data_IF_635311728924
#
_entry.id   IF_635311728924
#
_cell.length_a   1.000
_cell.length_b   1.000
_cell.length_c   1.000
_cell.angle_alpha   90.00
_cell.angle_beta   90.00
_cell.angle_gamma   90.00
#
_symmetry.space_group_name_H-M   'P 1'
#
loop_
_entity.id
_entity.type
_entity.pdbx_description
1 polymer ?
#
# COMPACT_ATOMS: atom_id res chain seq x y z
N UNK A 1 -18.62 3.46 45.94
CA UNK A 1 -17.64 4.59 45.97
C UNK A 1 -16.40 3.96 46.42
N UNK A 2 -15.41 3.87 45.86
CA UNK A 2 -14.12 3.09 46.74
C UNK A 2 -13.96 1.43 46.28
N UNK A 3 -13.42 0.84 45.01
CA UNK A 3 -12.62 0.03 44.91
C UNK A 3 -11.93 -0.38 43.73
N UNK A 4 -12.22 0.86 42.81
CA UNK A 4 -11.55 0.69 41.81
C UNK A 4 -10.68 1.60 41.47
N UNK A 5 -9.85 1.97 42.49
CA UNK A 5 -8.57 2.82 42.48
C UNK A 5 -6.84 2.06 43.30
N UNK A 6 -7.14 0.71 42.98
CA UNK A 6 -5.80 0.28 43.66
C UNK A 6 -4.61 -1.12 42.69
N UNK A 7 -4.91 -0.65 41.80
CA UNK A 7 -4.36 -1.53 40.19
C UNK A 7 -3.60 -0.46 39.51
N UNK A 8 -3.12 0.66 39.67
CA UNK A 8 -2.60 1.62 38.72
C UNK A 8 -1.02 1.36 39.40
N UNK A 9 -0.10 0.28 39.08
CA UNK A 9 0.77 0.28 38.96
C UNK A 9 1.56 1.51 37.57
N UNK A 10 2.39 2.23 38.39
CA UNK A 10 2.89 3.61 37.35
C UNK A 10 3.26 2.57 35.70
N UNK A 11 2.20 3.03 34.94
CA UNK A 11 2.58 2.43 33.62
C UNK A 11 3.21 3.35 33.05
N UNK A 12 4.44 2.57 32.70
CA UNK A 12 5.52 3.45 31.44
C UNK A 12 5.34 5.05 31.00
N UNK A 13 6.03 6.07 30.93
CA UNK A 13 5.93 6.98 30.14
C UNK A 13 6.02 6.59 28.89
N UNK A 14 5.03 7.41 28.13
CA UNK A 14 5.45 7.06 26.25
C UNK A 14 7.22 7.46 26.14
N UNK A 15 7.59 6.60 24.95
CA UNK A 15 8.83 7.13 24.62
C UNK A 15 9.80 6.23 23.57
N UNK A 16 10.21 5.93 23.23
CA UNK A 16 11.63 5.47 22.70
C UNK A 16 11.23 3.60 22.30
N UNK A 17 11.21 2.92 23.26
CA UNK A 17 10.92 1.99 23.56
C UNK A 17 9.12 1.55 22.99
N UNK A 18 8.11 2.22 22.76
CA UNK A 18 7.28 2.59 22.45
C UNK A 18 7.08 2.43 20.93
N UNK A 19 7.92 3.62 20.45
CA UNK A 19 7.78 4.20 19.06
C UNK A 19 8.76 2.78 18.17
N UNK A 20 9.59 2.27 18.68
CA UNK A 20 10.55 1.38 17.74
C UNK A 20 9.54 -0.03 18.05
N UNK A 21 8.60 -0.42 19.41
CA UNK A 21 7.84 -1.80 18.77
C UNK A 21 6.70 -1.57 18.25
N UNK A 22 6.16 -0.01 17.65
CA UNK A 22 5.28 -0.15 16.70
C UNK A 22 5.70 -0.03 15.37
N UNK A 23 7.09 0.27 15.35
CA UNK A 23 8.18 0.49 13.64
C UNK A 23 7.74 -1.40 13.92
N UNK A 24 8.17 -2.21 14.50
CA UNK A 24 8.87 -3.40 14.62
C UNK A 24 7.54 -4.08 14.23
N UNK A 25 6.33 -4.22 14.45
CA UNK A 25 4.92 -4.38 14.14
C UNK A 25 4.34 -3.93 12.76
N UNK A 26 5.03 -3.05 12.25
CA UNK A 26 5.33 -2.52 10.55
C UNK A 26 5.36 -3.29 9.85
N UNK A 27 6.94 -3.23 10.27
CA UNK A 27 7.79 -4.56 9.47
C UNK A 27 7.65 -5.85 9.69
N UNK A 28 7.39 -6.14 10.78
CA UNK A 28 6.17 -7.58 10.37
C UNK A 28 5.17 -7.44 9.67
N UNK A 29 4.17 -6.69 9.40
CA UNK A 29 3.06 -7.05 8.42
C UNK A 29 3.78 -6.69 6.95
N UNK A 30 4.68 -5.83 6.97
CA UNK A 30 4.87 -5.48 5.56
C UNK A 30 6.35 -6.34 4.72
N UNK A 31 6.89 -7.20 5.81
CA UNK A 31 7.80 -8.64 5.06
C UNK A 31 6.24 -9.47 4.50
N UNK A 32 5.30 -9.82 4.66
CA UNK A 32 4.38 -10.76 4.45
C UNK A 32 3.71 -9.85 3.23
N UNK A 33 3.50 -8.66 3.39
CA UNK A 33 2.48 -7.57 2.40
C UNK A 33 3.24 -7.70 1.11
N UNK A 34 4.70 -6.72 1.14
CA UNK A 34 5.31 -6.23 0.09
C UNK A 34 6.24 -7.67 -0.16
N UNK A 35 6.36 -8.81 0.38
CA UNK A 35 6.76 -9.77 -0.43
C UNK A 35 5.52 -10.31 -1.53
N UNK A 36 4.61 -10.04 -1.23
CA UNK A 36 3.27 -10.66 -1.43
C UNK A 36 2.80 -9.68 -2.99
N UNK A 37 2.52 -8.71 -2.27
CA UNK A 37 2.45 -7.87 -3.58
C UNK A 37 3.46 -7.66 -5.08
N UNK A 38 4.83 -7.65 -4.54
CA UNK A 38 5.69 -7.30 -5.73
C UNK A 38 6.14 -9.02 -6.10
N UNK A 39 6.22 -9.93 -5.64
CA UNK A 39 7.04 -11.19 -6.10
C UNK A 39 5.54 -12.37 -5.89
N UNK A 40 4.66 -12.65 -5.67
CA UNK A 40 3.36 -13.40 -5.68
C UNK A 40 2.83 -13.69 -7.35
N UNK A 41 2.84 -12.68 -7.83
CA UNK A 41 2.61 -12.85 -9.02
C UNK A 41 3.67 -13.72 -9.74
N UNK A 42 4.63 -13.05 -9.92
CA UNK A 42 5.73 -13.69 -10.57
C UNK A 42 5.92 -15.17 -9.71
N UNK A 43 5.56 -15.88 -8.57
CA UNK A 43 6.00 -17.16 -8.11
C UNK A 43 5.12 -17.82 -8.31
N UNK A 44 3.74 -17.31 -8.84
CA UNK A 44 2.60 -18.12 -9.20
C UNK A 44 2.44 -18.19 -10.85
N UNK A 45 3.04 -17.59 -11.72
CA UNK A 45 3.65 -17.53 -13.02
C UNK A 45 4.85 -18.45 -13.51
N UNK A 46 5.81 -18.13 -12.87
CA UNK A 46 7.06 -18.56 -13.24
C UNK A 46 7.29 -19.70 -12.38
N UNK A 47 7.35 -20.20 -11.18
CA UNK A 47 7.76 -21.45 -10.69
C UNK A 47 6.31 -22.32 -10.78
N UNK A 48 5.20 -22.14 -10.26
CA UNK A 48 3.68 -22.98 -9.99
C UNK A 48 2.92 -23.00 -11.61
N UNK A 49 3.76 -21.93 -12.48
CA UNK A 49 3.28 -22.06 -14.02
C UNK A 49 1.47 -22.21 -14.28
N UNK A 50 1.16 -20.86 -13.50
CA UNK A 50 -0.31 -20.71 -13.30
C UNK A 50 -0.72 -19.50 -14.58
N UNK A 51 -1.10 -19.36 -14.93
CA UNK A 51 -1.99 -18.72 -15.98
C UNK A 51 -2.36 -17.11 -15.53
N UNK A 52 -1.88 -16.00 -15.94
CA UNK A 52 -1.73 -14.54 -15.72
C UNK A 52 -3.27 -13.82 -15.56
N UNK A 53 -4.15 -14.64 -16.15
CA UNK A 53 -5.94 -14.20 -15.72
C UNK A 53 -6.30 -14.91 -14.54
N UNK A 54 -5.79 -16.00 -14.22
CA UNK A 54 -5.90 -17.11 -12.65
C UNK A 54 -6.16 -16.50 -11.63
N UNK A 55 -4.44 -16.12 -11.81
CA UNK A 55 -3.71 -15.18 -10.60
C UNK A 55 -4.96 -13.66 -9.89
N UNK A 56 -5.33 -12.92 -11.60
CA UNK A 56 -5.94 -11.66 -11.40
C UNK A 56 -7.50 -12.01 -11.25
N UNK A 57 -8.61 -13.01 -11.22
CA UNK A 57 -9.47 -13.57 -10.81
C UNK A 57 -9.23 -13.68 -9.45
N UNK A 58 -7.89 -14.48 -9.24
CA UNK A 58 -7.63 -15.12 -7.47
C UNK A 58 -7.73 -13.36 -6.44
N UNK A 59 -7.01 -12.93 -6.96
CA UNK A 59 -6.97 -11.51 -6.62
C UNK A 59 -8.07 -10.38 -6.56
N UNK A 60 -8.55 -10.18 -7.51
CA UNK A 60 -9.97 -9.85 -7.07
C UNK A 60 -10.62 -10.24 -6.52
N UNK A 61 -10.93 -11.42 -6.44
CA UNK A 61 -11.91 -12.39 -5.09
C UNK A 61 -11.55 -11.79 -4.05
N UNK A 62 -10.17 -12.05 -3.69
CA UNK A 62 -9.96 -11.89 -2.19
C UNK A 62 -9.89 -10.80 -2.02
N UNK A 63 -9.79 -9.24 -3.00
CA UNK A 63 -10.05 -7.99 -2.29
C UNK A 63 -11.89 -7.74 -1.82
N UNK A 64 -12.89 -8.62 -2.41
CA UNK A 64 -14.09 -9.05 -2.58
C UNK A 64 -14.23 -9.53 -0.93
N UNK A 65 -13.97 -10.56 -0.88
CA UNK A 65 -13.70 -10.68 0.76
C UNK A 65 -12.95 -10.32 1.85
N UNK A 66 -11.85 -9.18 1.61
CA UNK A 66 -10.79 -8.63 2.23
C UNK A 66 -12.25 -7.56 2.73
N UNK A 67 -13.13 -6.93 1.77
CA UNK A 67 -14.02 -5.92 2.00
C UNK A 67 -14.97 -6.38 3.28
N UNK A 68 -15.37 -7.53 3.30
CA UNK A 68 -16.15 -7.93 4.58
C UNK A 68 -14.93 -8.45 5.75
N UNK A 69 -14.37 -9.01 5.80
CA UNK A 69 -13.28 -9.50 6.52
C UNK A 69 -12.97 -8.51 7.09
N UNK A 70 -12.37 -7.38 7.03
CA UNK A 70 -11.86 -6.18 7.38
C UNK A 70 -13.53 -5.59 8.63
N UNK A 71 -14.74 -5.60 7.81
CA UNK A 71 -15.27 -4.69 8.57
C UNK A 71 -16.26 -6.01 9.89
N UNK A 72 -15.92 -7.18 9.87
CA UNK A 72 -16.08 -8.35 10.62
C UNK A 72 -14.80 -8.00 11.58
N UNK A 73 -13.49 -7.75 11.05
CA UNK A 73 -12.59 -8.14 12.01
C UNK A 73 -12.23 -6.15 13.14
N UNK A 74 -12.91 -5.51 12.28
CA UNK A 74 -13.18 -4.30 13.32
C UNK A 74 -14.02 -4.35 14.13
N UNK A 75 -15.18 -5.12 14.32
CA UNK A 75 -16.26 -4.88 14.79
C UNK A 75 -16.03 -6.38 16.34
N UNK A 76 -15.21 -7.18 16.13
CA UNK A 76 -14.19 -8.33 16.78
C UNK A 76 -13.64 -7.39 17.76
N UNK A 77 -13.04 -6.31 17.35
CA UNK A 77 -11.65 -5.27 18.05
C UNK A 77 -12.89 -4.23 18.55
N UNK A 78 -13.96 -3.80 18.42
CA UNK A 78 -14.58 -3.13 19.12
C UNK A 78 -15.53 -3.60 20.53
N UNK A 79 -15.32 -4.92 20.27
CA UNK A 79 -16.64 -5.65 20.72
C UNK A 79 -15.72 -6.79 21.72
N UNK A 80 -14.55 -6.81 21.85
CA UNK A 80 -13.69 -7.97 22.23
C UNK A 80 -13.59 -7.43 23.68
N UNK A 81 -13.57 -8.50 25.21
CA UNK A 81 -12.76 -7.70 25.93
C UNK A 81 -11.10 -8.05 25.96
N UNK A 82 -10.87 -6.91 26.74
CA UNK A 82 -9.59 -6.68 26.58
C UNK A 82 -8.80 -7.65 27.44
N UNK A 83 -7.92 -8.39 26.65
CA UNK A 83 -6.90 -9.70 27.28
C UNK A 83 -6.23 -9.06 28.49
N UNK A 84 -5.66 -9.52 29.57
CA UNK A 84 -4.63 -9.10 30.50
C UNK A 84 -3.35 -8.34 29.95
N UNK A 85 -2.95 -8.78 28.88
CA UNK A 85 -2.18 -8.11 28.28
C UNK A 85 -2.24 -6.81 27.46
N UNK A 86 -3.93 -6.38 27.68
CA UNK A 86 -4.28 -5.39 26.61
C UNK A 86 -5.29 -6.11 25.02
N UNK A 87 -6.04 -5.25 24.87
CA UNK A 87 -6.70 -5.54 24.01
C UNK A 87 -6.65 -5.94 22.48
N UNK A 88 -5.78 -4.70 21.52
CA UNK A 88 -4.75 -4.82 20.74
C UNK A 88 -3.41 -5.52 20.65
N UNK A 89 -3.15 -5.72 21.66
CA UNK A 89 -1.71 -6.37 21.93
C UNK A 89 -2.20 -7.70 22.50
N UNK A 90 -3.01 -8.17 22.77
CA UNK A 90 -3.39 -9.55 22.82
C UNK A 90 -3.95 -9.85 21.32
N UNK A 91 -4.91 -9.19 21.20
CA UNK A 91 -5.06 -9.95 19.26
C UNK A 91 -3.60 -10.23 18.80
N UNK A 92 -2.73 -9.03 18.39
CA UNK A 92 -1.79 -9.33 17.56
C UNK A 92 -1.05 -10.96 18.05
N UNK A 93 -0.84 -10.95 19.35
CA UNK A 93 -0.02 -12.18 19.86
C UNK A 93 -0.77 -13.18 19.18
N UNK A 94 -1.85 -13.52 19.66
CA UNK A 94 -2.62 -14.90 18.86
C UNK A 94 -2.64 -14.65 17.69
N UNK A 95 -3.11 -13.69 16.82
CA UNK A 95 -3.05 -13.99 15.21
C UNK A 95 -1.60 -13.96 14.13
N UNK A 96 -0.40 -13.46 15.30
CA UNK A 96 0.99 -13.50 14.81
C UNK A 96 1.34 -14.97 14.35
N UNK A 97 1.26 -16.35 14.70
CA UNK A 97 1.26 -17.24 14.33
C UNK A 97 1.12 -17.81 13.16
N UNK A 98 -0.57 -17.18 13.49
CA UNK A 98 -1.39 -17.56 11.91
C UNK A 98 -0.91 -16.71 10.67
N UNK A 99 -0.76 -15.76 10.48
CA UNK A 99 -0.34 -14.61 9.31
C UNK A 99 1.25 -15.11 8.96
N UNK A 100 2.25 -15.45 9.87
CA UNK A 100 3.64 -15.92 9.37
C UNK A 100 3.35 -17.51 8.73
N UNK A 101 2.57 -18.14 9.27
CA UNK A 101 2.24 -19.88 8.73
C UNK A 101 1.58 -19.93 7.59
N UNK A 102 0.71 -18.84 7.21
CA UNK A 102 -0.14 -18.28 6.00
C UNK A 102 0.59 -18.24 5.22
N UNK A 103 1.59 -17.13 5.11
CA UNK A 103 2.46 -16.39 4.72
C UNK A 103 3.62 -17.37 4.14
N UNK A 104 3.85 -17.91 5.08
CA UNK A 104 5.07 -18.68 4.49
C UNK A 104 4.77 -20.04 3.36
N UNK A 105 3.15 -20.30 3.13
CA UNK A 105 2.73 -21.19 2.68
C UNK A 105 2.78 -20.35 1.48
N UNK A 106 2.38 -19.42 1.35
CA UNK A 106 1.96 -18.80 -0.36
C UNK A 106 3.22 -19.21 -0.85
N UNK A 107 4.58 -19.17 -0.45
CA UNK A 107 5.55 -19.68 -1.61
C UNK A 107 6.21 -20.74 -1.55
N UNK A 108 5.75 -21.39 -1.39
CA UNK A 108 5.84 -22.71 -1.07
C UNK A 108 6.03 -23.77 -2.15
N UNK A 109 7.21 -23.69 -2.76
CA UNK A 109 7.87 -23.86 -4.31
C UNK A 109 7.55 -25.64 -4.25
N UNK A 110 7.43 -26.49 -3.62
CA UNK A 110 7.16 -28.04 -3.69
C UNK A 110 5.76 -28.64 -4.09
N UNK A 111 4.85 -26.98 -4.37
CA UNK A 111 3.71 -26.95 -4.97
C UNK A 111 3.84 -26.92 -6.41
N UNK A 112 5.32 -26.66 -6.92
CA UNK A 112 5.36 -27.07 -8.56
C UNK A 112 5.20 -28.13 -8.82
N UNK A 113 5.04 -29.27 -8.24
CA UNK A 113 5.43 -30.48 -9.24
C UNK A 113 3.94 -31.35 -8.96
N UNK A 114 2.71 -30.09 -8.21
CA UNK A 114 1.51 -31.25 -8.36
C UNK A 114 0.58 -30.70 -9.62
N UNK A 115 -0.40 -31.35 -9.59
CA UNK A 115 -1.48 -31.62 -10.97
C UNK A 115 -1.62 -30.30 -10.61
N UNK A 116 -2.28 -29.55 -12.31
CA UNK A 116 -2.43 -27.97 -12.50
C UNK A 116 -4.06 -27.66 -11.49
N UNK A 117 -4.62 -28.06 -11.30
CA UNK A 117 -6.04 -28.20 -10.78
C UNK A 117 -5.70 -28.24 -9.26
N UNK A 118 -4.76 -29.20 -8.67
CA UNK A 118 -4.38 -28.96 -7.13
C UNK A 118 -3.74 -28.10 -6.85
N UNK A 119 -2.84 -27.17 -7.80
CA UNK A 119 -2.42 -25.78 -7.54
C UNK A 119 -2.96 -24.24 -7.86
N UNK A 120 -4.30 -24.65 -8.56
CA UNK A 120 -5.16 -24.07 -8.60
C UNK A 120 -6.06 -23.76 -7.21
N UNK A 121 -6.73 -24.54 -6.70
CA UNK A 121 -7.24 -24.83 -5.32
C UNK A 121 -6.43 -24.22 -4.06
N UNK A 122 -4.96 -24.77 -4.41
CA UNK A 122 -3.88 -24.40 -3.55
C UNK A 122 -3.67 -22.86 -3.45
N UNK A 123 -3.46 -21.93 -4.19
CA UNK A 123 -2.69 -20.66 -4.21
C UNK A 123 -4.80 -19.93 -3.56
N UNK A 124 -6.02 -20.22 -4.25
CA UNK A 124 -7.06 -19.55 -3.69
C UNK A 124 -7.13 -20.15 -2.11
N UNK A 125 -6.70 -20.95 -1.58
CA UNK A 125 -7.15 -21.36 -0.22
C UNK A 125 -5.94 -20.37 0.21
N UNK A 126 -4.82 -20.46 0.44
CA UNK A 126 -3.55 -20.18 1.03
C UNK A 126 -3.49 -18.57 0.91
N UNK A 127 -3.97 -17.71 -0.34
CA UNK A 127 -4.03 -16.98 -0.60
C UNK A 127 -5.11 -16.00 0.14
N UNK A 128 -5.80 -16.67 -0.04
CA UNK A 128 -7.39 -15.95 0.82
C UNK A 128 -7.36 -15.85 2.25
N UNK A 129 -6.44 -17.58 2.88
CA UNK A 129 -6.96 -17.44 4.21
C UNK A 129 -5.81 -16.34 4.97
N UNK A 130 -4.88 -16.31 4.22
CA UNK A 130 -3.69 -15.06 4.56
C UNK A 130 -3.93 -14.01 4.31
N UNK A 131 -4.63 -13.19 3.39
CA UNK A 131 -4.99 -11.82 2.99
C UNK A 131 -5.72 -12.04 3.50
N UNK A 132 -7.30 -12.40 3.74
CA UNK A 132 -8.49 -11.73 4.49
C UNK A 132 -8.56 -12.51 5.47
N UNK A 133 -8.03 -13.18 5.92
CA UNK A 133 -8.32 -14.22 7.33
C UNK A 133 -7.03 -13.12 8.18
N UNK A 134 -5.66 -14.17 8.24
CA UNK A 134 -4.70 -14.00 9.11
C UNK A 134 -4.15 -12.79 9.00
N UNK A 135 -3.99 -11.85 7.86
CA UNK A 135 -3.32 -10.64 7.86
C UNK A 135 -4.07 -9.70 8.46
N UNK A 136 -5.34 -9.82 7.97
CA UNK A 136 -6.40 -8.96 8.61
C UNK A 136 -6.64 -8.82 10.23
N UNK A 137 -6.62 -10.44 10.75
CA UNK A 137 -6.52 -10.38 11.78
C UNK A 137 -5.72 -9.49 12.94
N UNK A 138 -4.69 -9.11 12.54
CA UNK A 138 -2.70 -8.42 12.85
C UNK A 138 -3.10 -7.06 12.41
N UNK A 139 -3.55 -6.61 11.12
CA UNK A 139 -3.20 -5.25 10.50
C UNK A 139 -4.63 -4.38 11.30
N UNK A 140 -5.42 -4.97 11.57
CA UNK A 140 -6.77 -4.01 11.98
C UNK A 140 -6.23 -3.60 13.46
N UNK A 141 -6.25 -4.44 14.31
CA UNK A 141 -5.73 -4.08 15.92
C UNK A 141 -4.41 -3.59 15.55
N UNK A 142 -2.95 -3.60 14.82
CA UNK A 142 -2.12 -3.05 14.69
C UNK A 142 -2.63 -1.35 14.39
N UNK A 143 -2.99 -1.61 13.31
CA UNK A 143 -3.29 0.22 12.88
C UNK A 143 -4.19 0.99 13.96
N UNK A 144 -5.41 0.67 15.08
CA UNK A 144 -5.89 0.69 15.92
C UNK A 144 -5.19 1.11 16.86
N UNK A 145 -4.08 0.71 17.56
CA UNK A 145 -3.36 0.42 18.65
C UNK A 145 -2.31 1.89 18.85
N UNK A 146 -2.29 2.56 17.81
CA UNK A 146 -1.73 3.96 17.72
C UNK A 146 -2.69 4.84 18.77
N UNK A 147 -3.82 4.88 18.78
CA UNK A 147 -5.35 5.32 19.74
C UNK A 147 -4.98 5.01 20.62
N UNK A 148 -4.64 3.66 21.49
CA UNK A 148 -4.71 3.51 23.08
C UNK A 148 -3.04 3.77 23.19
N UNK A 149 -2.14 3.66 22.69
CA UNK A 149 -0.83 3.94 23.40
C UNK A 149 -0.13 5.39 23.56
N UNK A 150 -1.34 6.61 23.38
CA UNK A 150 -0.79 7.71 23.82
C UNK A 150 -1.98 8.69 23.37
N UNK A 151 -2.80 9.38 24.34
CA UNK A 151 -3.87 10.50 24.06
C UNK A 151 -3.48 11.91 23.17
N UNK A 152 -1.97 11.80 23.78
CA UNK A 152 -1.37 12.97 23.31
C UNK A 152 -1.14 12.79 21.39
N UNK A 153 -1.84 14.26 20.85
CA UNK A 153 -1.73 14.22 19.36
C UNK A 153 0.21 13.70 18.57
N UNK A 154 1.16 14.35 19.60
CA UNK A 154 2.25 14.79 19.01
C UNK A 154 2.75 13.16 18.94
N UNK A 155 2.50 12.36 20.41
CA UNK A 155 2.76 10.91 20.32
C UNK A 155 2.76 10.11 19.12
N UNK A 156 1.07 9.73 18.76
CA UNK A 156 0.58 9.71 17.72
C UNK A 156 1.46 10.14 16.55
N UNK A 157 1.67 11.37 16.63
CA UNK A 157 2.42 11.34 14.86
C UNK A 157 4.07 10.92 14.48
N UNK A 158 4.33 10.99 15.92
CA UNK A 158 5.93 10.27 16.58
C UNK A 158 5.40 8.64 15.92
N UNK A 159 4.54 8.24 16.39
CA UNK A 159 4.24 6.53 15.56
C UNK A 159 4.08 6.58 14.64
N UNK A 160 3.13 7.59 13.55
CA UNK A 160 3.14 7.52 12.45
C UNK A 160 4.47 7.02 11.65
N UNK A 161 5.06 8.34 11.82
CA UNK A 161 6.52 8.56 11.41
C UNK A 161 7.67 7.25 11.66
N UNK A 162 7.73 6.37 12.82
CA UNK A 162 8.67 5.50 12.70
C UNK A 162 7.76 4.11 12.08
N UNK A 163 6.29 4.10 12.32
CA UNK A 163 5.63 3.53 10.95
C UNK A 163 6.25 3.38 9.81
N UNK A 164 6.42 4.70 9.42
CA UNK A 164 6.88 5.11 7.94
C UNK A 164 7.93 4.69 7.28
N UNK A 165 9.24 4.70 8.66
CA UNK A 165 10.33 4.20 8.50
C UNK A 165 10.58 3.36 8.29
N UNK A 166 9.65 1.94 9.27
CA UNK A 166 9.53 0.36 9.34
C UNK A 166 8.91 0.39 7.90
N UNK A 167 8.08 1.02 7.30
CA UNK A 167 7.45 0.24 5.98
C UNK A 167 8.63 0.32 4.99
N UNK A 168 9.07 1.58 4.58
CA UNK A 168 10.62 2.27 4.16
C UNK A 168 11.57 0.59 3.97
N UNK A 169 11.68 0.63 5.29
CA UNK A 169 13.19 -0.23 5.51
C UNK A 169 12.59 -1.53 5.00
N UNK A 170 11.71 -2.21 5.12
CA UNK A 170 10.87 -3.56 4.19
C UNK A 170 11.06 -3.28 3.11
N UNK A 171 10.62 -2.58 2.46
CA UNK A 171 10.79 -1.97 0.96
C UNK A 171 11.97 -2.08 0.45
N UNK A 172 12.68 -1.61 1.00
CA UNK A 172 14.28 -1.53 0.62
C UNK A 172 14.79 -3.03 0.79
N UNK A 173 14.66 -3.72 1.41
CA UNK A 173 15.05 -5.13 1.83
C UNK A 173 14.83 -5.57 1.18
N UNK A 174 13.14 -6.12 1.01
CA UNK A 174 12.49 -6.37 0.13
C UNK A 174 13.18 -6.60 -1.35
N UNK A 175 12.60 -4.73 -1.74
CA UNK A 175 12.66 -4.58 -3.12
C UNK A 175 14.33 -5.00 -4.01
N UNK A 176 15.08 -4.52 -3.14
CA UNK A 176 16.76 -4.61 -3.68
C UNK A 176 17.36 -6.31 -3.32
N UNK A 177 16.56 -6.81 -2.33
CA UNK A 177 17.05 -7.94 -1.80
C UNK A 177 17.32 -9.33 -2.68
N UNK A 178 15.26 -9.62 -2.75
CA UNK A 178 15.09 -10.13 -3.41
C UNK A 178 15.38 -10.77 -4.84
N UNK A 179 15.14 -9.75 -5.65
CA UNK A 179 15.82 -10.46 -7.52
C UNK A 179 17.45 -10.72 -7.09
N UNK A 180 18.32 -10.40 -6.13
CA UNK A 180 19.47 -10.57 -6.28
C UNK A 180 19.59 -12.24 -5.62
N UNK A 181 18.57 -12.93 -4.71
CA UNK A 181 18.46 -14.01 -4.14
C UNK A 181 17.43 -14.97 -5.00
N UNK A 182 16.88 -14.61 -5.60
CA UNK A 182 15.86 -15.60 -6.38
C UNK A 182 16.30 -15.87 -7.67
N UNK A 183 17.14 -15.25 -8.34
CA UNK A 183 17.58 -15.41 -9.33
C UNK A 183 18.90 -15.84 -9.58
N UNK A 184 19.62 -16.51 -10.68
CA UNK A 184 20.80 -16.99 -11.29
C UNK A 184 21.03 -17.26 -12.32
N UNK A 185 22.66 -16.98 -12.53
CA UNK A 185 22.44 -16.31 -14.27
C UNK A 185 23.01 -18.32 -14.56
N UNK A 186 22.19 -18.53 -15.68
CA UNK A 186 23.03 -20.11 -16.44
C UNK A 186 22.64 -19.38 -17.40
N UNK A 187 23.70 -19.86 -18.24
CA UNK A 187 24.01 -19.82 -19.75
C UNK A 187 24.12 -18.38 -19.94
N UNK A 188 24.48 -17.42 -19.50
CA UNK A 188 24.14 -15.89 -19.49
C UNK A 188 22.73 -15.23 -19.53
N UNK A 189 21.67 -16.19 -19.26
CA UNK A 189 20.13 -16.07 -18.91
C UNK A 189 20.47 -15.96 -17.62
N UNK A 190 19.19 -15.01 -16.91
CA UNK A 190 18.63 -14.97 -15.70
C UNK A 190 17.40 -16.09 -15.11
N UNK A 191 17.47 -17.23 -14.42
CA UNK A 191 16.93 -18.22 -14.04
C UNK A 191 16.41 -17.99 -12.72
N UNK A 192 15.36 -18.35 -12.31
CA UNK A 192 14.48 -18.39 -10.91
C UNK A 192 14.52 -19.43 -10.21
N UNK A 193 15.50 -19.60 -9.16
CA UNK A 193 15.83 -20.45 -8.20
C UNK A 193 14.12 -20.63 -7.54
N UNK A 194 13.45 -21.57 -7.86
CA UNK A 194 12.36 -21.79 -7.26
C UNK A 194 12.51 -22.00 -5.80
N UNK A 195 13.15 -23.10 -4.74
CA UNK A 195 13.72 -22.91 -3.77
C UNK A 195 13.71 -21.79 -2.67
N UNK A 196 14.67 -20.85 -2.94
CA UNK A 196 14.84 -19.55 -2.80
C UNK A 196 13.59 -18.99 -2.34
N UNK A 197 12.58 -18.53 -2.78
CA UNK A 197 11.14 -18.09 -2.46
C UNK A 197 11.05 -18.69 -1.36
N UNK A 198 11.00 -20.15 -1.14
CA UNK A 198 10.48 -20.42 0.09
C UNK A 198 11.39 -20.05 1.34
N UNK A 199 12.65 -20.34 1.23
CA UNK A 199 13.59 -20.08 2.45
C UNK A 199 13.80 -18.78 2.83
N UNK A 200 13.16 -17.60 1.99
CA UNK A 200 13.63 -16.61 1.92
C UNK A 200 11.93 -16.02 2.79
N UNK A 201 11.18 -16.29 2.10
CA UNK A 201 9.40 -16.42 3.07
C UNK A 201 9.79 -16.86 4.40
N UNK A 202 10.10 -17.99 4.21
CA UNK A 202 10.66 -18.67 5.91
C UNK A 202 11.86 -17.41 6.65
N UNK A 203 12.75 -17.40 6.28
CA UNK A 203 13.42 -15.99 7.49
C UNK A 203 12.61 -14.93 7.15
N UNK A 204 11.74 -14.49 6.38
CA UNK A 204 11.47 -12.99 6.84
C UNK A 204 9.87 -13.44 8.00
N UNK A 205 9.21 -14.59 8.14
CA UNK A 205 8.12 -14.84 8.77
C UNK A 205 8.51 -15.11 10.29
N UNK A 206 9.80 -15.98 10.29
CA UNK A 206 10.56 -16.00 11.37
C UNK A 206 11.38 -14.81 12.10
N UNK A 207 11.55 -13.98 11.15
CA UNK A 207 11.95 -12.07 11.46
C UNK A 207 10.48 -11.66 12.00
N UNK A 208 9.39 -11.52 11.04
CA UNK A 208 7.90 -10.82 11.44
C UNK A 208 7.24 -11.08 12.76
N UNK A 209 7.47 -13.08 13.21
CA UNK A 209 6.94 -13.11 13.75
C UNK A 209 7.75 -12.71 15.37
N UNK A 210 9.26 -12.41 15.18
CA UNK A 210 10.03 -11.95 16.28
C UNK A 210 9.76 -10.79 16.74
N UNK A 211 9.38 -10.13 15.13
CA UNK A 211 8.91 -8.86 15.49
C UNK A 211 7.62 -8.07 15.97
N UNK A 212 6.60 -9.08 16.15
CA UNK A 212 5.16 -9.41 16.63
C UNK A 212 5.33 -9.23 17.74
N UNK A 213 6.41 -10.37 18.32
CA UNK A 213 6.58 -10.46 19.69
C UNK A 213 6.89 -9.19 20.66
N UNK A 214 7.71 -8.69 19.55
CA UNK A 214 8.49 -6.90 20.28
C UNK A 214 7.26 -6.28 20.10
N UNK A 215 6.93 -5.96 19.13
CA UNK A 215 5.40 -4.92 18.99
C UNK A 215 4.63 -5.32 20.14
N UNK A 216 3.58 -6.40 20.67
CA UNK A 216 3.40 -6.92 22.00
C UNK A 216 4.10 -6.72 23.04
N UNK A 217 5.33 -7.15 23.05
CA UNK A 217 5.99 -6.76 24.82
C UNK A 217 6.19 -5.57 25.19
N UNK A 218 6.85 -5.16 23.76
CA UNK A 218 7.34 -3.58 24.28
C UNK A 218 6.34 -2.36 24.15
N UNK A 219 5.22 -2.90 23.46
CA UNK A 219 4.13 -1.51 23.22
C UNK A 219 3.23 -1.02 24.84
N UNK A 220 2.83 -0.39 25.17
CA UNK A 220 2.24 -0.23 26.13
C UNK A 220 0.80 0.57 26.18
N UNK A 221 -0.55 -0.39 25.71
CA UNK A 221 -1.94 0.26 26.36
C UNK A 221 -1.99 1.22 27.43
N UNK A 222 -2.20 2.80 27.37
CA UNK A 222 -2.81 3.40 28.05
C UNK A 222 -3.51 4.18 28.35
N UNK A 223 -4.75 3.61 27.17
CA UNK A 223 -6.09 4.38 26.93
C UNK A 223 -7.10 2.83 27.53
N UNK A 224 -7.23 2.26 28.39
CA UNK A 224 -8.54 1.69 28.20
C UNK A 224 -9.94 2.11 27.63
N UNK A 225 -10.41 1.41 26.32
CA UNK A 225 -11.97 1.38 25.79
C UNK A 225 -12.78 0.43 26.25
N UNK A 226 -13.36 0.68 26.89
CA UNK A 226 -14.55 0.07 26.96
C UNK A 226 -15.42 -0.36 25.33
N UNK A 227 -15.47 -2.12 26.02
CA UNK A 227 -16.07 -2.90 25.07
C UNK A 227 -17.59 -1.90 24.84
N UNK A 228 -17.31 -2.02 23.69
CA UNK A 228 -18.57 -0.77 23.18
C UNK A 228 -20.17 -1.94 23.09
N UNK A 229 -21.26 -1.75 23.47
CA UNK A 229 -22.27 -2.92 23.86
C UNK A 229 -23.30 -2.85 22.02
N UNK A 230 -23.78 -3.88 22.37
CA UNK A 230 -24.42 -4.64 20.97
C UNK A 230 -25.30 -3.73 20.33
N UNK A 231 -25.39 -2.35 21.08
CA UNK A 231 -27.05 -1.39 20.55
C UNK A 231 -26.81 -0.97 19.42
N UNK A 232 -25.56 -0.53 18.47
CA UNK A 232 -25.78 0.24 17.72
C UNK A 232 -25.25 -0.71 16.28
N UNK A 233 -26.68 -1.06 15.93
CA UNK A 233 -26.50 -1.57 14.26
C UNK A 233 -26.89 -0.40 13.47
N UNK A 234 -27.57 0.65 13.78
CA UNK A 234 -27.90 1.90 12.82
C UNK A 234 -26.38 2.40 12.20
N UNK A 235 -25.94 2.55 12.98
CA UNK A 235 -24.36 3.31 12.81
C UNK A 235 -23.58 3.14 11.42
N UNK A 236 -23.61 1.94 11.15
CA UNK A 236 -22.77 1.02 9.96
C UNK A 236 -23.46 1.58 8.89
N UNK A 237 -24.87 1.49 8.56
CA UNK A 237 -25.50 1.83 7.52
C UNK A 237 -25.78 3.75 7.39
N UNK A 238 -25.79 3.98 8.73
CA UNK A 238 -25.78 5.43 8.82
C UNK A 238 -24.20 5.89 8.20
N UNK A 239 -23.73 5.65 8.32
CA UNK A 239 -21.97 6.02 8.05
C UNK A 239 -21.53 5.49 6.24
N UNK A 240 -22.18 4.64 6.07
CA UNK A 240 -22.15 4.10 4.75
C UNK A 240 -23.20 5.16 4.06
N UNK A 241 -24.37 5.60 4.18
CA UNK A 241 -24.89 6.47 3.96
C UNK A 241 -24.31 8.23 3.83
N UNK A 242 -23.85 8.43 4.55
CA UNK A 242 -22.68 9.72 5.02
C UNK A 242 -21.78 9.64 4.02
N UNK A 243 -21.22 8.96 3.87
CA UNK A 243 -19.97 8.53 2.97
C UNK A 243 -20.32 8.76 1.34
N UNK A 244 -21.76 8.06 0.98
CA UNK A 244 -22.36 8.29 -0.61
C UNK A 244 -22.48 9.61 -0.63
N UNK A 245 -22.94 10.61 0.73
CA UNK A 245 -24.10 11.50 0.18
C UNK A 245 -22.68 12.17 0.45
N UNK A 246 -21.77 12.51 1.07
CA UNK A 246 -20.68 13.33 0.72
C UNK A 246 -19.57 12.95 -0.73
N UNK A 247 -19.54 11.88 -0.99
CA UNK A 247 -19.23 11.68 -2.27
C UNK A 247 -19.75 12.63 -3.07
N UNK A 248 -21.29 11.98 -3.49
CA UNK A 248 -21.89 12.84 -4.59
C UNK A 248 -22.17 14.29 -4.38
N UNK A 249 -21.86 14.52 -3.26
CA UNK A 249 -22.13 16.20 -3.00
C UNK A 249 -20.64 17.05 -3.33
N UNK A 250 -19.88 16.27 -3.12
CA UNK A 250 -18.40 17.25 -2.63
C UNK A 250 -17.47 16.83 -3.95
N UNK A 251 -17.24 18.02 -5.12
CA UNK A 251 -17.16 17.01 -6.35
C UNK A 251 -15.51 17.67 -6.49
N UNK A 252 -14.95 18.30 -5.38
CA UNK A 252 -13.07 18.94 -5.15
C UNK A 252 -13.04 17.11 -4.26
N UNK A 253 -13.94 16.24 -3.73
CA UNK A 253 -12.89 14.91 -3.24
C UNK A 253 -13.56 14.02 -4.60
N UNK A 254 -14.70 13.89 -5.66
CA UNK A 254 -14.78 13.02 -6.22
C UNK A 254 -13.85 12.64 -7.18
N UNK A 255 -12.96 13.87 -7.62
CA UNK A 255 -11.91 14.28 -8.62
C UNK A 255 -10.57 13.82 -7.61
N UNK A 256 -10.59 14.51 -6.69
CA UNK A 256 -9.51 13.77 -6.16
C UNK A 256 -9.17 12.01 -5.79
N UNK A 257 -10.70 11.44 -5.87
CA UNK A 257 -10.62 9.86 -5.30
C UNK A 257 -10.52 9.35 -6.51
N UNK A 258 -10.91 9.70 -7.85
CA UNK A 258 -10.66 9.70 -9.52
C UNK A 258 -9.22 9.74 -9.60
N UNK A 259 -8.02 10.74 -8.76
CA UNK A 259 -6.76 10.96 -9.33
C UNK A 259 -6.24 9.51 -8.34
N UNK A 260 -6.72 9.52 -6.80
CA UNK A 260 -5.97 8.40 -6.20
C UNK A 260 -6.38 7.34 -6.98
N UNK A 261 -7.23 6.49 -7.37
CA UNK A 261 -7.82 5.28 -8.34
C UNK A 261 -6.80 5.30 -8.83
N UNK A 262 -6.70 6.58 -9.79
CA UNK A 262 -5.65 6.25 -11.23
C UNK A 262 -4.19 5.94 -10.71
N UNK A 263 -3.80 6.91 -9.63
CA UNK A 263 -2.39 6.98 -9.53
C UNK A 263 -1.75 5.22 -9.10
N UNK A 264 -3.02 4.68 -8.38
CA UNK A 264 -2.43 3.27 -7.73
C UNK A 264 -2.69 2.38 -9.19
N UNK A 265 -3.43 2.71 -9.87
CA UNK A 265 -3.91 1.78 -10.56
C UNK A 265 -2.40 1.55 -11.72
N UNK A 266 -2.17 2.90 -11.99
CA UNK A 266 -0.43 3.06 -12.92
C UNK A 266 0.43 2.31 -11.89
N UNK A 267 0.55 3.08 -10.52
CA UNK A 267 1.63 2.30 -9.92
C UNK A 267 1.82 1.06 -9.45
N UNK A 268 0.92 0.16 -9.06
CA UNK A 268 1.09 -1.32 -9.56
C UNK A 268 0.59 -2.33 -10.74
N UNK A 269 -0.13 -1.45 -11.51
CA UNK A 269 0.57 -1.97 -12.77
C UNK A 269 1.74 -2.22 -12.87
N UNK A 270 2.68 -0.97 -12.74
CA UNK A 270 4.01 -0.90 -13.35
C UNK A 270 4.76 -1.99 -12.28
N UNK A 271 4.42 -1.88 -10.96
CA UNK A 271 5.20 -2.63 -9.66
C UNK A 271 4.88 -4.56 -10.69
N UNK A 272 3.51 -5.07 -10.80
CA UNK A 272 3.34 -6.43 -11.48
C UNK A 272 4.10 -6.42 -12.87
N UNK A 273 4.56 -5.94 -13.50
CA UNK A 273 4.98 -5.71 -14.35
C UNK A 273 6.74 -5.68 -15.01
N UNK A 274 7.04 -4.82 -13.20
CA UNK A 274 8.64 -4.84 -13.16
C UNK A 274 9.58 -6.21 -13.29
N UNK A 275 9.24 -7.55 -12.52
CA UNK A 275 9.97 -8.65 -13.03
C UNK A 275 10.17 -9.15 -14.50
N UNK A 276 9.14 -9.19 -15.28
CA UNK A 276 9.34 -9.26 -16.64
C UNK A 276 9.74 -8.37 -17.22
N UNK A 277 9.69 -6.99 -17.32
CA UNK A 277 10.28 -6.17 -17.92
C UNK A 277 11.83 -5.89 -17.73
N UNK A 278 12.30 -6.13 -16.78
CA UNK A 278 13.42 -5.94 -15.95
C UNK A 278 14.55 -7.23 -16.22
N UNK A 279 13.62 -8.54 -16.09
CA UNK A 279 14.04 -9.42 -15.93
C UNK A 279 14.06 -10.27 -17.14
N UNK A 280 12.74 -10.61 -17.89
CA UNK A 280 12.90 -11.35 -19.19
C UNK A 280 13.51 -10.21 -20.28
N UNK A 281 12.94 -8.95 -20.36
CA UNK A 281 13.04 -8.22 -21.50
C UNK A 281 14.86 -7.88 -21.62
N UNK A 282 14.92 -6.94 -20.38
CA UNK A 282 16.49 -6.52 -20.27
C UNK A 282 17.72 -7.47 -19.51
N UNK A 283 17.23 -8.99 -19.28
CA UNK A 283 17.77 -10.10 -18.64
C UNK A 283 19.37 -9.16 -17.46
N UNK A 284 18.53 -8.47 -16.96
CA UNK A 284 19.15 -7.78 -15.40
C UNK A 284 18.07 -7.99 -14.33
N UNK A 285 18.74 -8.61 -13.23
CA UNK A 285 17.93 -8.91 -11.67
C UNK A 285 18.51 -7.62 -11.20
N UNK A 286 20.02 -7.25 -11.26
CA UNK A 286 20.19 -6.06 -10.86
C UNK A 286 19.72 -4.82 -10.90
N UNK A 287 19.00 -4.45 -12.14
CA UNK A 287 18.06 -3.70 -12.80
C UNK A 287 16.86 -3.93 -11.68
N UNK A 288 16.34 -4.47 -11.44
CA UNK A 288 14.74 -4.76 -10.73
C UNK A 288 15.04 -4.87 -9.48
N UNK A 289 16.13 -4.70 -8.93
CA UNK A 289 16.98 -4.44 -7.40
C UNK A 289 17.10 -2.84 -7.52
N UNK A 290 17.63 -2.50 -8.43
CA UNK A 290 17.82 -0.68 -8.26
C UNK A 290 16.36 0.30 -8.40
N UNK A 291 15.52 -0.86 -9.85
CA UNK A 291 14.26 -0.19 -9.86
C UNK A 291 13.55 -0.23 -8.19
N UNK A 292 13.46 -1.16 -8.04
CA UNK A 292 12.33 -1.47 -6.84
C UNK A 292 12.97 -0.57 -5.41
N UNK A 293 13.93 0.12 -5.43
CA UNK A 293 14.40 1.08 -4.53
C UNK A 293 14.29 2.45 -5.18
N UNK A 294 14.17 3.02 -6.18
CA UNK A 294 13.76 4.38 -6.47
C UNK A 294 12.59 4.85 -5.96
N UNK A 295 11.07 4.05 -6.53
CA UNK A 295 10.03 4.65 -5.25
C UNK A 295 10.31 5.67 -3.90
N UNK A 296 10.77 4.84 -2.98
CA UNK A 296 10.96 5.33 -1.55
C UNK A 296 12.06 6.74 -2.02
N UNK A 297 13.01 5.99 -2.70
CA UNK A 297 14.02 7.48 -2.77
C UNK A 297 13.49 8.58 -3.40
N UNK A 298 13.20 8.65 -3.90
CA UNK A 298 12.22 9.63 -4.72
C UNK A 298 11.43 10.55 -3.90
N UNK A 299 10.71 9.64 -2.81
CA UNK A 299 9.69 10.23 -1.95
C UNK A 299 10.77 11.19 -0.92
N UNK A 300 12.17 10.51 -0.62
CA UNK A 300 12.55 11.34 0.22
C UNK A 300 13.25 12.56 -0.54
N UNK A 301 13.81 11.87 -1.73
CA UNK A 301 14.70 13.65 -2.17
C UNK A 301 13.75 14.14 -2.44
N UNK A 302 12.37 14.44 -3.05
CA UNK A 302 11.43 15.52 -3.31
C UNK A 302 10.83 16.08 -1.83
N UNK A 303 11.35 15.52 -0.95
CA UNK A 303 10.60 16.01 0.48
C UNK A 303 10.79 16.97 1.14
N UNK A 304 12.17 17.60 0.86
CA UNK A 304 12.72 19.01 0.96
C UNK A 304 12.32 20.03 0.69
N UNK A 305 11.69 19.54 -1.13
CA UNK A 305 11.55 20.57 -1.66
C UNK A 305 9.92 20.89 -2.18
N UNK A 306 9.16 20.07 -1.56
CA UNK A 306 7.58 19.94 -1.17
C UNK A 306 7.00 20.76 -0.92
N UNK A 307 7.66 21.46 0.25
CA UNK A 307 6.70 22.18 0.64
C UNK A 307 7.23 24.00 0.25
N UNK A 308 8.25 24.24 -0.37
CA UNK A 308 8.90 25.54 -1.29
C UNK A 308 7.98 25.74 -1.96
N UNK A 309 7.34 24.31 -2.66
CA UNK A 309 7.45 24.12 -4.45
C UNK A 309 5.36 24.36 -4.14
N UNK A 310 5.12 23.94 -3.05
CA UNK A 310 3.68 24.29 -2.75
C UNK A 310 3.40 25.61 -2.32
N UNK A 311 4.53 26.38 -1.22
CA UNK A 311 4.25 27.99 -0.97
C UNK A 311 4.19 28.55 -2.26
N UNK A 312 5.34 28.42 -3.44
CA UNK A 312 5.83 29.09 -3.90
C UNK A 312 4.51 29.36 -5.66
N UNK A 313 4.01 28.00 -6.01
CA UNK A 313 3.54 27.44 -7.27
C UNK A 313 1.70 26.91 -6.69
N UNK A 314 1.78 26.86 -5.78
CA UNK A 314 0.34 25.71 -5.40
C UNK A 314 0.39 24.50 -4.89
N UNK A 315 -0.41 23.56 -4.61
CA UNK A 315 -0.68 22.49 -4.49
C UNK A 315 -0.95 21.67 -5.83
N UNK A 316 -1.96 22.00 -6.30
CA UNK A 316 -2.29 21.61 -8.17
C UNK A 316 -1.64 21.76 -8.72
N UNK A 317 -1.21 23.35 -8.70
CA UNK A 317 -0.13 23.49 -9.79
C UNK A 317 1.09 22.34 -10.22
N UNK A 318 1.50 22.84 -8.32
CA UNK A 318 3.21 21.88 -8.68
C UNK A 318 2.88 20.16 -9.17
N UNK A 319 1.97 19.83 -8.65
CA UNK A 319 1.48 18.36 -8.71
C UNK A 319 1.31 18.36 -10.15
N UNK A 320 0.40 18.93 -10.78
CA UNK A 320 0.00 18.55 -12.53
C UNK A 320 1.25 18.99 -13.26
N UNK A 321 2.33 19.93 -13.02
CA UNK A 321 3.68 20.27 -13.90
C UNK A 321 4.38 18.42 -13.67
N UNK A 322 4.66 18.51 -12.21
CA UNK A 322 5.31 17.18 -11.99
C UNK A 322 5.29 16.10 -12.61
N UNK A 323 3.79 15.65 -12.89
CA UNK A 323 2.95 14.50 -13.36
C UNK A 323 3.32 14.65 -14.76
N UNK A 324 2.94 15.76 -15.59
CA UNK A 324 2.93 15.72 -17.00
C UNK A 324 4.63 15.59 -17.33
N UNK A 325 5.66 16.03 -16.35
CA UNK A 325 6.64 15.62 -16.53
C UNK A 325 7.15 14.06 -16.77
N UNK A 326 6.38 13.32 -15.64
CA UNK A 326 7.42 12.28 -15.76
C UNK A 326 5.88 11.23 -16.83
N UNK A 327 4.70 11.78 -16.97
CA UNK A 327 4.43 11.02 -18.48
C UNK A 327 5.00 11.23 -19.71
N UNK A 328 5.43 12.88 -19.80
CA UNK A 328 5.91 12.92 -20.85
C UNK A 328 7.43 11.81 -21.23
N UNK A 329 8.20 11.96 -19.73
CA UNK A 329 8.88 10.93 -19.79
C UNK A 329 9.00 9.75 -20.04
N UNK A 330 7.95 8.81 -19.54
CA UNK A 330 7.13 7.33 -19.84
C UNK A 330 6.95 7.18 -21.31
N UNK A 331 6.22 8.80 -22.08
CA UNK A 331 6.16 8.57 -23.27
C UNK A 331 7.37 8.39 -24.23
N UNK A 332 8.78 9.42 -23.58
CA UNK A 332 9.37 9.15 -24.26
C UNK A 332 10.58 7.81 -24.31
N UNK A 333 9.85 6.92 -23.22
CA UNK A 333 10.50 5.62 -23.54
C UNK A 333 9.88 4.87 -24.03
N UNK A 334 9.01 4.48 -24.24
CA UNK A 334 7.81 4.05 -25.19
C UNK A 334 8.17 4.10 -26.66
N UNK A 335 8.33 5.60 -26.96
CA UNK A 335 8.47 5.91 -28.49
C UNK A 335 9.70 5.58 -28.76
N UNK A 336 10.91 5.39 -27.84
CA UNK A 336 12.46 5.89 -28.25
C UNK A 336 12.81 4.75 -27.90
N UNK A 337 11.80 3.65 -27.45
CA UNK A 337 12.46 2.14 -27.48
C UNK A 337 13.87 1.59 -26.81
N UNK A 338 14.42 2.32 -25.55
CA UNK A 338 15.93 2.30 -25.21
C UNK A 338 16.05 1.09 -24.87
N UNK A 339 17.29 0.48 -25.60
CA UNK A 339 17.57 -1.25 -25.04
C UNK A 339 18.83 -1.46 -23.59
N UNK A 340 19.09 0.18 -23.72
CA UNK A 340 20.32 -0.04 -22.58
C UNK A 340 19.58 0.19 -21.42
N UNK A 341 19.77 -0.90 -20.48
CA UNK A 341 19.10 -0.97 -19.18
C UNK A 341 19.37 0.02 -18.15
N UNK A 342 20.53 0.47 -18.16
CA UNK A 342 21.00 1.69 -17.07
C UNK A 342 20.85 3.01 -17.69
N UNK A 343 20.41 3.56 -18.98
CA UNK A 343 20.06 4.86 -19.55
C UNK A 343 18.22 4.79 -19.44
N UNK A 344 17.79 3.40 -19.76
CA UNK A 344 16.26 3.28 -19.02
C UNK A 344 15.94 3.77 -17.71
N UNK A 345 16.61 2.77 -16.84
CA UNK A 345 16.57 3.39 -15.48
C UNK A 345 16.69 4.74 -14.53
N UNK A 346 17.55 5.16 -15.34
CA UNK A 346 18.12 6.77 -15.34
C UNK A 346 16.65 8.06 -15.79
N UNK A 347 16.21 7.79 -17.02
CA UNK A 347 14.60 8.21 -17.06
C UNK A 347 14.02 7.39 -16.20
N UNK A 348 13.89 6.37 -15.84
CA UNK A 348 12.66 6.04 -14.93
C UNK A 348 12.95 6.63 -13.95
N UNK A 349 14.01 6.52 -12.97
CA UNK A 349 14.34 7.92 -11.83
C UNK A 349 13.99 9.17 -11.60
N UNK A 350 14.15 9.64 -12.98
CA UNK A 350 13.38 11.06 -13.07
C UNK A 350 12.10 11.53 -13.20
N UNK A 351 11.18 10.61 -13.54
CA UNK A 351 10.25 10.30 -13.75
C UNK A 351 9.48 10.24 -12.32
N UNK A 352 10.24 9.12 -11.30
CA UNK A 352 9.90 8.79 -10.42
C UNK A 352 10.14 9.91 -9.52
N UNK A 353 10.84 10.97 -9.62
CA UNK A 353 10.64 11.85 -8.84
C UNK A 353 9.51 13.17 -8.89
N UNK A 354 8.66 13.03 -10.23
CA UNK A 354 7.12 13.80 -10.19
C UNK A 354 6.30 13.04 -9.26
N UNK A 355 6.23 11.55 -9.30
CA UNK A 355 5.24 11.05 -8.74
C UNK A 355 6.02 10.64 -6.95
N UNK A 356 7.53 10.93 -6.55
CA UNK A 356 7.56 10.73 -5.24
C UNK A 356 7.16 12.07 -4.71
N UNK A 357 6.77 13.71 -5.39
CA UNK A 357 6.75 14.53 -4.99
C UNK A 357 5.15 14.36 -5.07
N UNK A 358 4.71 14.11 -5.86
CA UNK A 358 2.82 14.13 -5.35
C UNK A 358 2.59 13.49 -4.39
N UNK A 359 2.94 11.84 -4.05
CA UNK A 359 3.24 11.62 -2.69
C UNK A 359 3.23 12.29 -1.42
N UNK A 360 4.28 12.94 -1.60
CA UNK A 360 4.31 13.51 -0.21
C UNK A 360 3.58 14.53 -0.23
N UNK A 361 3.02 14.93 -0.99
CA UNK A 361 1.84 16.17 -0.84
C UNK A 361 0.31 15.75 -1.02
N UNK A 362 0.18 14.48 -1.31
CA UNK A 362 -1.40 13.80 -1.51
C UNK A 362 -2.07 14.41 -0.11
N UNK A 363 -1.80 13.89 1.01
CA UNK A 363 -2.59 14.31 2.10
C UNK A 363 -2.44 15.29 2.29
N UNK A 364 -1.88 16.78 1.77
CA UNK A 364 -2.12 17.81 1.97
C UNK A 364 -3.33 18.49 0.98
N UNK A 365 -3.86 17.67 -0.09
CA UNK A 365 -4.96 18.08 -0.84
C UNK A 365 -6.42 17.46 -0.03
N UNK A 366 -6.51 16.34 0.72
CA UNK A 366 -7.42 16.15 1.88
C UNK A 366 -8.06 17.12 2.54
N UNK A 367 -6.72 17.80 3.63
CA UNK A 367 -7.28 19.02 4.19
C UNK A 367 -7.47 19.70 3.42
N UNK A 368 -7.33 20.28 2.08
CA UNK A 368 -7.67 21.86 1.45
C UNK A 368 -9.37 21.02 1.38
N UNK A 369 -9.83 19.68 0.82
CA UNK A 369 -11.39 19.40 0.47
C UNK A 369 -11.85 19.49 1.75
N UNK A 370 -12.12 19.09 3.22
CA UNK A 370 -11.98 18.93 4.12
C UNK A 370 -12.46 21.04 4.66
N UNK A 371 -11.48 21.61 4.76
CA UNK A 371 -11.71 23.14 4.78
C UNK A 371 -12.40 23.36 4.14
N UNK A 372 -12.87 23.15 2.39
CA UNK A 372 -13.40 23.62 1.56
C UNK A 372 -14.36 23.40 2.07
N UNK A 373 -15.22 21.61 2.21
CA UNK A 373 -16.49 21.69 2.13
C UNK A 373 -17.16 21.76 3.57
N UNK A 374 -16.21 22.46 4.55
CA UNK A 374 -17.00 22.87 5.95
C UNK A 374 -17.14 24.47 5.62
N UNK A 375 -16.29 25.37 4.76
CA UNK A 375 -16.78 26.29 4.85
C UNK A 375 -18.25 26.70 3.62
N UNK A 376 -18.14 25.88 3.02
CA UNK A 376 -19.93 25.17 2.25
C UNK A 376 -20.91 25.11 2.78
N UNK A 377 -20.91 24.18 3.83
CA UNK A 377 -21.44 23.25 4.60
C UNK A 377 -22.09 23.81 6.09
N UNK A 378 -20.71 24.50 6.64
CA UNK A 378 -20.78 24.66 7.86
C UNK A 378 -20.86 23.51 8.82
N UNK A 379 -20.81 22.68 8.63
CA UNK A 379 -20.31 21.28 9.09
C UNK A 379 -18.96 20.57 9.14
N UNK A 380 -17.88 20.09 10.21
CA UNK A 380 -17.00 19.82 10.08
C UNK A 380 -16.72 18.00 9.96
N UNK A 381 -16.87 17.46 8.92
CA UNK A 381 -17.34 16.08 8.36
C UNK A 381 -15.35 15.59 8.14
N UNK A 382 -14.65 15.88 8.70
CA UNK A 382 -13.19 15.63 8.75
C UNK A 382 -12.95 14.20 8.54
N UNK A 383 -13.80 13.17 9.56
CA UNK A 383 -13.21 11.50 9.60
C UNK A 383 -14.72 10.77 9.05
N UNK A 384 -15.45 11.51 7.93
CA UNK A 384 -16.37 11.17 7.00
C UNK A 384 -15.37 11.44 5.81
N UNK A 385 -15.04 12.51 5.09
CA UNK A 385 -14.14 12.50 3.93
C UNK A 385 -12.66 11.85 4.01
N UNK A 386 -12.18 11.73 5.20
CA UNK A 386 -11.47 10.97 5.34
C UNK A 386 -11.30 9.65 5.07
N UNK A 387 -12.83 8.88 5.56
CA UNK A 387 -13.17 7.73 5.46
C UNK A 387 -13.40 7.14 4.08
N UNK A 388 -13.73 8.30 3.81
CA UNK A 388 -14.02 7.98 2.04
C UNK A 388 -12.99 7.88 1.05
N UNK A 389 -12.12 9.18 1.81
CA UNK A 389 -11.03 8.60 0.67
C UNK A 389 -10.15 7.13 1.00
N UNK A 390 -9.96 6.83 1.70
CA UNK A 390 -9.08 5.90 2.15
C UNK A 390 -9.97 4.38 1.61
N UNK A 391 -11.28 4.70 1.93
CA UNK A 391 -12.63 3.44 1.11
C UNK A 391 -11.79 3.19 -0.40
N UNK A 392 -11.73 4.55 -1.57
CA UNK A 392 -11.92 4.93 -2.47
C UNK A 392 -10.47 4.15 -2.71
N UNK A 393 -9.44 4.51 -2.01
CA UNK A 393 -7.70 3.81 -2.02
C UNK A 393 -7.91 2.32 -2.06
N UNK A 394 -8.72 1.84 -1.27
CA UNK A 394 -8.52 0.09 -1.21
C UNK A 394 -9.22 -0.73 -2.13
N UNK A 395 -10.46 0.23 -3.04
CA UNK A 395 -11.17 -0.19 -4.14
C UNK A 395 -9.94 0.00 -5.10
N UNK A 396 -9.19 1.33 -5.14
CA UNK A 396 -8.32 1.08 -6.01
C UNK A 396 -7.37 0.52 -6.32
N UNK A 397 -6.98 -0.37 -4.97
CA UNK A 397 -5.75 -1.33 -5.02
C UNK A 397 -6.70 -2.70 -5.04
N UNK A 398 -7.46 -2.49 -5.13
CA UNK A 398 -8.43 -4.13 -5.55
C UNK A 398 -8.33 -4.01 -6.77
N UNK A 399 -8.70 -3.40 -7.38
CA UNK A 399 -8.85 -2.96 -9.23
C UNK A 399 -7.20 -3.27 -9.73
N UNK A 400 -6.48 -2.54 -9.45
CA UNK A 400 -5.15 -2.86 -9.53
C UNK A 400 -4.39 -4.18 -9.21
N UNK A 401 -4.93 -4.75 -8.14
CA UNK A 401 -4.61 -6.23 -8.08
C UNK A 401 -5.06 -7.11 -8.89
N UNK A 402 -6.16 -7.19 -9.45
CA UNK A 402 -6.45 -7.70 -10.52
C UNK A 402 -6.28 -7.47 -11.90
N UNK A 403 -6.28 -6.96 -11.97
CA UNK A 403 -5.36 -5.67 -13.75
C UNK A 403 -3.83 -6.21 -13.54
N UNK A 404 -3.44 -6.34 -12.62
CA UNK A 404 -1.76 -6.86 -13.05
C UNK A 404 -1.68 -8.28 -13.84
N UNK A 405 -2.69 -9.26 -13.18
CA UNK A 405 -2.94 -10.64 -14.12
C UNK A 405 -3.19 -10.51 -15.28
N UNK A 406 -4.24 -9.65 -15.71
CA UNK A 406 -5.06 -9.12 -16.81
C UNK A 406 -4.03 -9.14 -18.13
N UNK A 407 -3.30 -7.76 -17.25
CA UNK A 407 -1.97 -6.99 -18.03
C UNK A 407 -1.00 -7.99 -18.74
N UNK A 408 -0.79 -9.21 -17.75
CA UNK A 408 0.25 -9.88 -18.22
C UNK A 408 -0.41 -11.08 -19.17
N UNK A 409 -2.02 -11.47 -19.34
CA UNK A 409 -2.45 -12.03 -20.64
C UNK A 409 -2.65 -11.21 -21.24
N UNK A 410 -3.09 -9.95 -21.14
CA UNK A 410 -3.04 -8.91 -22.94
C UNK A 410 -1.42 -8.84 -23.27
N UNK A 411 -0.49 -8.65 -22.81
CA UNK A 411 0.54 -8.51 -23.72
C UNK A 411 1.32 -10.03 -24.12
N UNK A 412 0.12 -11.41 -23.81
CA UNK A 412 0.59 -12.37 -24.19
C UNK A 412 1.43 -13.25 -23.36
N UNK A 413 1.48 -13.05 -22.32
CA UNK A 413 2.66 -13.82 -21.84
C UNK A 413 2.62 -14.94 -21.53
N UNK A 414 3.24 -15.79 -21.62
CA UNK A 414 3.10 -17.43 -21.43
C UNK A 414 3.88 -17.99 -20.46
N UNK A 415 3.06 -18.39 -19.01
CA UNK A 415 3.58 -19.09 -17.92
C UNK A 415 4.32 -20.27 -18.20
N UNK A 416 4.08 -20.80 -19.25
CA UNK A 416 4.76 -22.69 -19.61
C UNK A 416 5.70 -22.11 -20.38
N UNK A 417 6.16 -21.11 -20.67
CA UNK A 417 7.46 -21.04 -22.13
C UNK A 417 8.56 -21.00 -21.00
N UNK A 418 10.04 -20.93 -21.85
CA UNK A 418 11.31 -20.78 -20.80
C UNK A 418 11.78 -19.67 -21.51
N UNK A 419 11.10 -19.05 -22.23
CA UNK A 419 11.45 -18.23 -23.42
C UNK A 419 10.34 -17.76 -23.92
N UNK A 420 10.44 -16.37 -23.86
CA UNK A 420 9.29 -15.19 -24.75
C UNK A 420 9.42 -14.99 -25.54
N UNK A 421 8.78 -14.90 -26.89
CA UNK A 421 9.18 -14.47 -27.76
C UNK A 421 9.28 -13.14 -28.03
N UNK A 422 9.90 -12.53 -28.65
CA UNK A 422 10.04 -10.85 -28.94
C UNK A 422 8.94 -10.38 -28.89
N UNK A 423 8.31 -10.82 -29.32
CA UNK A 423 6.67 -9.87 -29.79
C UNK A 423 6.20 -9.78 -28.51
N UNK A 424 6.18 -10.47 -27.61
CA UNK A 424 5.51 -10.90 -26.19
C UNK A 424 6.75 -9.72 -25.49
N UNK A 425 8.16 -10.08 -25.69
CA UNK A 425 8.80 -9.17 -24.80
C UNK A 425 8.55 -7.36 -24.92
N UNK A 426 8.38 -7.41 -26.47
CA UNK A 426 8.08 -5.58 -27.00
C UNK A 426 6.84 -5.37 -26.34
N UNK A 427 5.80 -6.20 -26.18
CA UNK A 427 4.38 -6.07 -26.08
C UNK A 427 4.58 -5.84 -23.85
N UNK A 428 5.69 -6.29 -23.48
CA UNK A 428 6.21 -5.83 -21.80
C UNK A 428 6.29 -4.57 -21.92
N UNK A 429 7.39 -4.19 -22.78
CA UNK A 429 8.13 -3.52 -22.32
C UNK A 429 7.06 -2.02 -22.89
N UNK A 430 7.00 -2.38 -24.08
CA UNK A 430 5.58 -1.38 -24.26
C UNK A 430 4.58 -1.14 -23.47
N UNK A 431 3.74 -1.82 -22.40
CA UNK A 431 2.99 -1.71 -21.72
C UNK A 431 3.45 -1.18 -20.70
N UNK A 432 4.31 -1.54 -19.94
CA UNK A 432 5.24 -1.50 -18.98
C UNK A 432 5.63 0.45 -18.76
N UNK A 433 5.53 0.92 -20.43
CA UNK A 433 5.71 2.38 -20.12
C UNK A 433 4.09 2.96 -20.63
N UNK A 434 3.68 2.78 -21.71
CA UNK A 434 2.11 3.37 -22.22
C UNK A 434 1.27 3.20 -20.83
N UNK A 435 1.41 2.19 -20.32
CA UNK A 435 0.61 2.46 -18.82
C UNK A 435 0.75 3.12 -17.69
N UNK A 436 1.61 3.61 -17.20
CA UNK A 436 2.36 4.42 -16.33
C UNK A 436 1.96 5.92 -16.79
N UNK A 437 2.48 6.38 -18.28
CA UNK A 437 2.35 7.42 -19.30
C UNK A 437 1.25 7.99 -19.25
N UNK A 438 0.04 7.13 -19.81
CA UNK A 438 -1.37 7.38 -19.29
C UNK A 438 -2.21 7.93 -18.20
N UNK A 439 -1.73 6.80 -17.24
CA UNK A 439 -2.02 7.23 -16.03
C UNK A 439 -1.89 8.69 -15.14
N UNK A 440 -0.15 9.29 -15.25
CA UNK A 440 -0.06 10.07 -15.26
C UNK A 440 -0.14 11.55 -15.84
N UNK A 441 -0.67 11.06 -17.51
CA UNK A 441 -0.99 12.07 -17.98
C UNK A 441 -2.62 12.69 -17.47
N UNK A 442 -2.90 11.45 -17.23
CA UNK A 442 -4.94 11.86 -16.83
C UNK A 442 -4.45 12.57 -15.92
N UNK A 443 -3.90 12.18 -14.49
CA UNK A 443 -3.90 13.12 -13.25
C UNK A 443 -3.48 13.68 -13.33
N UNK A 444 -2.19 14.23 -14.22
CA UNK A 444 -2.06 15.72 -14.78
C UNK A 444 -3.00 16.68 -15.26
N UNK A 445 -3.85 15.80 -16.28
CA UNK A 445 -5.00 16.86 -16.96
C UNK A 445 -5.90 17.19 -15.72
N UNK A 446 -6.79 15.54 -15.03
CA UNK A 446 -7.62 16.48 -13.90
C UNK A 446 -7.04 17.18 -12.58
N UNK A 447 -6.15 17.18 -12.77
CA UNK A 447 -5.59 18.04 -11.01
C UNK A 447 -5.56 19.10 -12.20
N UNK A 448 -5.00 19.68 -13.40
CA UNK A 448 -4.82 21.12 -14.05
C UNK A 448 -6.13 21.57 -14.32
N UNK A 449 -6.97 21.18 -15.01
CA UNK A 449 -8.28 21.40 -15.34
C UNK A 449 -9.26 21.20 -15.17
N UNK A 450 -9.76 20.33 -14.03
CA UNK A 450 -10.81 19.76 -13.47
C UNK A 450 -10.82 19.80 -11.78
N UNK A 451 -10.27 19.76 -11.16
CA UNK A 451 -9.90 19.68 -10.17
C UNK A 451 -10.26 21.61 -9.50
N UNK A 452 -11.22 21.57 -8.72
CA UNK A 452 -11.47 22.65 -8.57
C UNK A 452 -10.56 23.71 -7.85
N UNK A 453 -9.73 23.10 -6.79
CA UNK A 453 -9.30 23.57 -5.48
C UNK A 453 -8.05 24.60 -6.09
N UNK A 454 -7.52 25.63 -6.86
CA UNK A 454 -6.47 26.19 -7.57
C UNK A 454 -5.84 26.95 -6.00
N UNK A 455 -4.43 27.45 -6.13
CA UNK A 455 -3.97 28.13 -5.21
C UNK A 455 -4.69 29.52 -4.55
N UNK A 456 -5.20 30.25 -5.31
CA UNK A 456 -6.32 31.40 -4.80
C UNK A 456 -7.48 30.77 -4.24
N UNK A 457 -8.18 29.91 -4.45
CA UNK A 457 -8.84 29.44 -3.84
C UNK A 457 -9.06 29.08 -2.43
N UNK A 458 -7.73 27.91 -2.20
CA UNK A 458 -6.94 27.85 -1.20
C UNK A 458 -6.93 28.58 0.17
N UNK A 459 -6.27 29.96 -0.55
CA UNK A 459 -5.73 31.02 0.01
C UNK A 459 -6.91 31.43 0.41
N UNK A 460 -8.25 31.99 -0.41
CA UNK A 460 -9.39 32.75 0.40
C UNK A 460 -9.93 31.95 0.99
N UNK A 461 -9.95 30.33 1.52
CA UNK A 461 -10.61 29.24 2.13
C UNK A 461 -9.46 29.58 3.54
N UNK A 462 -8.81 29.47 3.62
CA UNK A 462 -7.70 29.71 4.78
C UNK A 462 -7.89 30.95 5.61
N UNK A 463 -7.54 31.62 4.31
CA UNK A 463 -8.57 33.24 5.12
C UNK A 463 -9.98 33.86 5.73
N UNK A 464 -10.68 33.05 5.12
CA UNK A 464 -12.05 32.70 5.77
C UNK A 464 -12.15 32.35 6.62
N UNK A 465 -11.78 30.78 6.87
CA UNK A 465 -11.38 30.05 8.38
C UNK A 465 -10.62 30.70 8.96
N UNK A 466 -9.45 31.62 9.17
CA UNK A 466 -8.74 32.62 10.09
C UNK A 466 -10.03 33.61 10.76
N UNK A 467 -10.70 34.26 9.95
CA UNK A 467 -11.52 35.52 10.35
C UNK A 467 -12.88 34.27 11.05
N UNK A 468 -13.17 32.88 10.96
CA UNK A 468 -14.08 32.11 11.63
C UNK A 468 -13.18 32.05 13.05
N UNK A 469 -12.41 31.57 13.58
CA UNK A 469 -11.57 31.30 14.51
C UNK A 469 -11.25 32.55 14.92
N UNK A 470 -11.71 33.97 14.83
CA UNK A 470 -11.15 35.13 15.92
C UNK A 470 -12.32 35.86 16.43
N UNK A 471 -13.91 35.08 15.88
CA UNK A 471 -15.06 35.44 16.15
C UNK A 471 -15.40 34.28 17.55
#
# INVERSE_FOLDING_TARGET
>A
MNQANQASGQQRAFGMKDKLAYMAGDMANDFSFIMSANFLMLFYTNVLKIEGYIIGILFLLARVVDGFTDIGMGRIVDTIKPYPEGRFRGLIRRAAPFVCLSGFLLFLHIVKDWDYSYKIIYIFVTYIFWGSFAYTAVNIPYGSMATVISAKTEDRSSLSVYRTVGANIAVLVISFGIPLLVYREIDGKQEIAPEMFTYIMGAFMIIAFIFYQVCWRCSTERIQLEPETPKEKKHCFEDIQAIFRNLVSNFALQIFILVAIVLLLGTLLVNAMNPYLYVDYFNSKFALSIGGVFAPIAVFAMAPFAQRWVKVYGKKESASVALLVSAIIYFALYFFHITNVWVYLAFVFVALLGIGYFNVIVWAFITDVIDHQFLKTNKREDGTIYATYSFARKLGQALAGGLGGVALSLVGYQAHVSVQSQEVLDSIYSFSNLAPAISYLIIAILLKFVYPLSKDVVLKNSEALEKLSKK
#
